data_IF_762192632236
#
_entry.id   IF_762192632236
#
_cell.length_a   1.000
_cell.length_b   1.000
_cell.length_c   1.000
_cell.angle_alpha   90.00
_cell.angle_beta   90.00
_cell.angle_gamma   90.00
#
_symmetry.space_group_name_H-M   'P 1'
#
loop_
_entity.id
_entity.type
_entity.pdbx_description
1 polymer ?
#
# COMPACT_ATOMS: atom_id res chain seq x y z
N UNK A 1 24.13 4.53 -4.87
CA UNK A 1 22.69 5.36 -5.58
C UNK A 1 21.81 5.17 -5.08
N UNK A 2 21.91 6.61 -3.91
CA UNK A 2 20.40 6.68 -3.38
C UNK A 2 19.56 6.44 -4.44
N UNK A 3 18.58 4.84 -3.45
CA UNK A 3 17.11 5.80 -4.35
C UNK A 3 16.36 6.38 -3.70
N UNK A 4 16.48 7.94 -3.82
CA UNK A 4 15.72 8.45 -3.44
C UNK A 4 14.82 8.73 -4.30
N UNK A 5 13.69 8.12 -3.72
CA UNK A 5 12.62 8.10 -4.28
C UNK A 5 12.29 9.62 -4.51
N UNK A 6 11.51 9.96 -5.54
CA UNK A 6 11.00 10.46 -6.30
C UNK A 6 9.58 10.73 -5.48
N UNK A 7 9.75 12.24 -5.78
CA UNK A 7 8.25 12.53 -5.76
C UNK A 7 7.85 13.40 -4.37
N UNK A 8 8.88 13.46 -3.35
CA UNK A 8 8.40 13.85 -2.18
C UNK A 8 8.03 15.19 -1.86
N UNK A 9 8.38 15.89 -2.95
CA UNK A 9 8.08 17.49 -2.66
C UNK A 9 7.15 17.89 -3.24
N UNK A 10 7.33 18.68 -3.90
CA UNK A 10 6.00 19.44 -4.49
C UNK A 10 5.56 18.65 -5.67
N UNK A 11 4.23 19.46 -6.17
CA UNK A 11 3.36 18.69 -7.74
C UNK A 11 4.20 18.74 -8.21
N UNK A 12 5.75 19.68 -8.23
CA UNK A 12 6.11 20.30 -9.15
C UNK A 12 7.53 19.32 -9.45
N UNK A 13 7.88 18.50 -8.80
CA UNK A 13 8.99 17.63 -8.55
C UNK A 13 8.61 15.88 -8.04
N UNK A 14 8.41 15.28 -9.03
CA UNK A 14 8.16 13.74 -9.40
C UNK A 14 9.47 13.14 -9.39
N UNK A 15 9.56 12.24 -8.67
CA UNK A 15 11.00 11.39 -8.63
C UNK A 15 9.97 10.20 -9.09
N UNK A 16 10.93 9.53 -10.25
CA UNK A 16 10.66 8.22 -10.77
C UNK A 16 11.67 7.36 -10.35
N UNK A 17 11.21 6.12 -9.73
CA UNK A 17 11.84 4.70 -9.43
C UNK A 17 13.02 4.51 -10.83
N UNK A 18 13.68 4.81 -10.45
CA UNK A 18 15.36 4.31 -11.14
C UNK A 18 14.83 3.48 -12.47
N UNK A 19 13.96 2.19 -11.67
CA UNK A 19 13.87 1.26 -13.37
C UNK A 19 12.74 2.03 -14.56
N UNK A 20 12.21 3.13 -13.77
CA UNK A 20 11.12 3.49 -14.54
C UNK A 20 11.72 4.82 -15.78
N UNK A 21 12.77 4.82 -14.94
CA UNK A 21 13.71 6.37 -15.70
C UNK A 21 14.44 5.56 -16.76
N UNK A 22 15.14 4.22 -16.71
CA UNK A 22 16.33 3.65 -17.10
C UNK A 22 15.25 2.92 -18.27
N UNK A 23 13.86 2.59 -17.87
CA UNK A 23 12.98 1.51 -19.04
C UNK A 23 12.88 2.53 -20.42
N UNK A 24 12.08 4.17 -19.73
CA UNK A 24 11.72 4.76 -20.42
C UNK A 24 12.91 5.62 -21.68
N UNK A 25 14.25 5.70 -20.51
CA UNK A 25 15.46 6.23 -22.03
C UNK A 25 15.48 5.12 -22.78
N UNK A 26 15.65 3.76 -22.23
CA UNK A 26 16.22 2.70 -23.29
C UNK A 26 15.13 2.79 -24.45
N UNK A 27 13.90 3.07 -24.13
CA UNK A 27 12.89 3.17 -25.22
C UNK A 27 12.91 4.06 -26.23
N UNK A 28 12.87 5.17 -25.27
CA UNK A 28 13.26 6.64 -26.16
C UNK A 28 14.79 6.33 -26.80
N UNK A 29 15.56 6.19 -26.29
CA UNK A 29 16.88 5.90 -27.55
C UNK A 29 16.65 4.67 -28.12
N UNK A 30 15.94 3.97 -28.31
CA UNK A 30 15.26 2.83 -28.95
C UNK A 30 14.86 3.61 -29.68
N UNK A 31 13.67 4.24 -30.02
CA UNK A 31 12.86 5.13 -31.16
C UNK A 31 13.60 6.28 -31.69
N UNK A 32 14.65 6.78 -31.35
CA UNK A 32 15.73 7.47 -32.01
C UNK A 32 16.53 6.83 -32.76
N UNK A 33 17.12 6.19 -32.26
CA UNK A 33 18.39 5.12 -33.16
C UNK A 33 17.90 4.09 -34.53
N UNK A 34 16.32 3.86 -34.16
CA UNK A 34 15.93 2.93 -35.07
C UNK A 34 15.87 3.68 -36.79
N UNK A 35 15.74 4.60 -37.30
CA UNK A 35 16.44 5.13 -38.69
C UNK A 35 17.29 5.14 -38.90
N UNK A 36 18.25 5.05 -37.92
CA UNK A 36 20.15 5.22 -38.29
C UNK A 36 20.45 3.23 -38.17
N UNK A 37 19.89 2.68 -36.99
CA UNK A 37 20.21 1.45 -36.44
C UNK A 37 19.57 0.25 -35.80
N UNK A 38 18.99 -0.30 -36.91
CA UNK A 38 17.33 -1.15 -36.27
C UNK A 38 18.38 -1.76 -35.25
N UNK A 39 19.25 -3.00 -35.52
CA UNK A 39 19.64 -3.67 -34.61
C UNK A 39 20.64 -3.46 -33.26
N UNK A 40 20.72 -1.75 -33.10
CA UNK A 40 20.96 -1.18 -31.62
C UNK A 40 19.69 -1.14 -31.40
N UNK A 41 19.01 -0.54 -32.31
CA UNK A 41 17.22 0.05 -31.11
C UNK A 41 16.58 -1.77 -30.47
N UNK A 42 16.71 -2.51 -31.56
CA UNK A 42 16.07 -3.71 -31.29
C UNK A 42 16.85 -4.19 -29.95
N UNK A 43 18.06 -4.02 -29.62
CA UNK A 43 19.06 -4.52 -28.52
C UNK A 43 18.51 -3.50 -27.50
N UNK A 44 18.15 -2.17 -27.34
CA UNK A 44 17.91 -1.11 -26.63
C UNK A 44 16.23 -1.42 -25.88
N UNK A 45 15.21 -2.11 -27.10
CA UNK A 45 14.09 -1.86 -26.51
C UNK A 45 13.55 -3.58 -26.04
N UNK A 46 15.07 -4.62 -26.07
CA UNK A 46 14.69 -5.75 -25.64
C UNK A 46 15.10 -5.57 -23.99
N UNK A 47 16.05 -4.95 -23.75
CA UNK A 47 16.68 -4.58 -22.66
C UNK A 47 15.58 -3.74 -21.65
N UNK A 48 14.80 -2.78 -22.33
CA UNK A 48 13.23 -2.95 -21.58
C UNK A 48 12.23 -3.45 -21.80
N UNK A 49 12.10 -4.61 -22.55
CA UNK A 49 11.02 -4.99 -22.53
C UNK A 49 11.08 -6.17 -23.54
N UNK A 50 11.58 -7.29 -23.17
CA UNK A 50 11.78 -8.58 -23.83
C UNK A 50 10.72 -9.65 -23.51
N UNK A 51 9.79 -9.51 -24.46
CA UNK A 51 8.88 -11.04 -24.67
C UNK A 51 9.18 -12.56 -25.11
N UNK A 52 10.36 -12.47 -24.86
CA UNK A 52 10.83 -13.97 -25.47
C UNK A 52 11.03 -14.44 -24.04
N UNK A 53 12.07 -13.74 -23.35
CA UNK A 53 13.36 -13.85 -22.08
C UNK A 53 12.29 -13.78 -20.64
N UNK A 54 11.65 -12.80 -21.20
CA UNK A 54 11.03 -11.80 -20.07
C UNK A 54 12.21 -11.41 -18.81
N UNK A 55 13.06 -11.06 -19.39
CA UNK A 55 14.47 -10.71 -18.99
C UNK A 55 14.47 -9.15 -19.26
N UNK A 56 14.02 -8.53 -19.76
CA UNK A 56 13.42 -6.93 -19.41
C UNK A 56 13.21 -6.22 -18.43
N UNK A 57 13.51 -5.07 -18.39
CA UNK A 57 13.77 -4.43 -16.71
C UNK A 57 11.88 -3.89 -16.43
N UNK A 58 10.90 -3.97 -17.40
CA UNK A 58 9.35 -3.78 -17.29
C UNK A 58 8.66 -5.21 -17.18
N UNK A 59 9.72 -6.25 -17.82
CA UNK A 59 9.16 -7.50 -17.87
C UNK A 59 9.63 -8.20 -16.40
N UNK A 60 10.65 -7.87 -15.27
CA UNK A 60 11.16 -8.43 -14.33
C UNK A 60 10.55 -7.05 -13.71
N UNK A 61 10.19 -5.61 -13.51
CA UNK A 61 8.91 -5.36 -12.59
C UNK A 61 7.85 -5.85 -12.67
N UNK A 62 7.13 -6.42 -13.95
CA UNK A 62 5.83 -6.95 -14.30
C UNK A 62 6.09 -8.09 -13.37
N UNK A 63 6.84 -9.07 -13.27
CA UNK A 63 7.19 -10.29 -12.47
C UNK A 63 7.32 -10.19 -11.23
N UNK A 64 7.24 -8.98 -10.92
CA UNK A 64 7.72 -8.66 -9.09
C UNK A 64 8.86 -8.74 -8.63
N UNK A 65 9.90 -9.12 -9.51
CA UNK A 65 11.26 -9.06 -9.13
C UNK A 65 11.75 -7.82 -8.59
N UNK A 66 11.52 -6.90 -9.41
CA UNK A 66 11.82 -5.39 -8.45
C UNK A 66 10.29 -4.96 -8.17
N UNK A 67 11.07 -3.93 -7.00
CA UNK A 67 10.00 -3.04 -6.35
C UNK A 67 9.46 -2.08 -6.69
N UNK A 68 8.92 -1.08 -6.89
CA UNK A 68 8.72 0.54 -6.53
C UNK A 68 9.05 0.76 -5.50
N UNK A 69 9.19 2.00 -5.37
CA UNK A 69 9.93 2.16 -4.00
C UNK A 69 8.41 2.31 -3.05
N UNK A 70 7.81 3.06 -3.74
CA UNK A 70 6.00 3.18 -2.86
C UNK A 70 5.56 2.32 -3.02
N UNK A 71 5.77 0.99 -3.58
CA UNK A 71 5.09 -0.34 -3.29
C UNK A 71 5.61 -1.57 -2.24
N UNK A 72 7.21 -0.88 -1.60
CA UNK A 72 7.92 -1.98 -0.57
C UNK A 72 7.34 -1.14 0.61
N UNK A 73 6.56 -0.23 0.86
CA UNK A 73 5.98 0.67 2.03
C UNK A 73 4.32 0.19 1.96
N UNK A 74 3.92 -0.21 1.66
CA UNK A 74 2.30 -0.30 1.58
C UNK A 74 2.39 -1.65 1.94
N UNK A 75 2.33 -1.91 2.64
CA UNK A 75 2.07 -3.23 3.30
C UNK A 75 0.58 -3.65 3.90
N UNK A 76 0.43 -2.08 4.45
CA UNK A 76 -0.95 -2.12 5.46
C UNK A 76 -1.04 -0.41 4.89
N UNK A 77 -1.95 -0.19 4.08
CA UNK A 77 -3.14 1.30 4.13
C UNK A 77 -4.00 1.53 4.78
N UNK A 78 -4.54 2.52 5.33
CA UNK A 78 -5.56 2.74 5.79
C UNK A 78 -6.03 3.89 4.89
N UNK A 79 -7.25 4.14 4.73
CA UNK A 79 -8.08 4.86 3.87
C UNK A 79 -9.28 5.47 5.13
N UNK A 80 -9.36 6.78 4.59
CA UNK A 80 -11.00 7.46 5.46
C UNK A 80 -12.13 7.05 4.44
N UNK A 81 -13.03 6.57 4.79
CA UNK A 81 -14.24 6.30 3.76
C UNK A 81 -15.28 7.29 4.15
N UNK A 82 -15.65 7.45 5.71
CA UNK A 82 -16.49 8.27 6.07
C UNK A 82 -16.30 8.82 7.17
N UNK A 83 -15.81 9.89 6.92
CA UNK A 83 -15.61 11.17 8.25
C UNK A 83 -16.48 11.77 8.16
N UNK A 84 -16.61 12.38 9.46
CA UNK A 84 -17.69 13.54 9.67
C UNK A 84 -16.79 14.77 10.09
N UNK A 85 -16.97 15.65 9.31
CA UNK A 85 -16.60 17.12 9.49
C UNK A 85 -15.91 17.89 10.70
N UNK A 86 -16.54 17.27 11.91
CA UNK A 86 -16.03 17.59 12.98
C UNK A 86 -14.97 16.85 14.01
N UNK A 87 -14.44 15.97 12.99
CA UNK A 87 -13.80 15.02 13.31
C UNK A 87 -12.56 15.91 13.29
N UNK A 88 -11.35 15.44 13.88
CA UNK A 88 -9.71 16.26 13.97
C UNK A 88 -9.17 15.30 14.18
N UNK A 89 -9.39 14.44 14.21
CA UNK A 89 -8.61 13.23 14.73
C UNK A 89 -8.63 12.14 13.51
N UNK A 90 -7.66 11.48 13.28
CA UNK A 90 -7.41 10.04 12.38
C UNK A 90 -6.76 8.84 12.78
N UNK A 91 -7.10 7.91 11.85
CA UNK A 91 -5.96 6.51 11.95
C UNK A 91 -4.71 7.33 11.20
N UNK A 92 -3.52 7.28 11.84
CA UNK A 92 -2.59 7.50 10.93
C UNK A 92 -1.42 6.74 10.57
N UNK A 93 -1.32 6.17 11.42
CA UNK A 93 -0.13 4.49 11.47
C UNK A 93 -0.08 3.27 11.09
N UNK A 94 -0.04 2.44 10.80
CA UNK A 94 0.01 1.11 11.24
C UNK A 94 0.92 -0.32 11.76
N UNK A 95 0.76 -0.87 11.95
CA UNK A 95 2.13 -1.89 12.34
C UNK A 95 1.42 -3.55 12.19
N UNK A 96 2.57 -4.13 12.36
CA UNK A 96 1.95 -5.67 12.85
C UNK A 96 1.94 -6.61 11.17
N UNK A 97 1.75 -8.25 11.02
CA UNK A 97 1.86 -8.34 10.16
C UNK A 97 0.32 -9.52 9.99
N UNK A 98 0.11 -9.32 9.08
CA UNK A 98 -1.28 -9.61 8.70
C UNK A 98 -1.00 -11.11 8.31
N UNK A 99 -2.20 -12.07 9.50
CA UNK A 99 -1.92 -13.61 9.56
C UNK A 99 -2.56 -13.48 8.25
N UNK A 100 -3.35 -13.15 7.36
CA UNK A 100 -4.41 -13.77 6.49
C UNK A 100 -3.50 -13.37 5.29
N UNK A 101 -3.90 -14.24 3.67
CA UNK A 101 -3.07 -13.67 2.60
C UNK A 101 -3.32 -12.27 2.14
N UNK A 102 -4.71 -11.60 2.47
CA UNK A 102 -5.95 -10.41 1.80
C UNK A 102 -7.00 -10.34 2.60
N UNK A 103 -6.93 -9.25 3.12
CA UNK A 103 -8.19 -8.64 3.44
C UNK A 103 -8.31 -7.12 3.76
N UNK A 104 -9.79 -6.68 3.57
CA UNK A 104 -10.06 -5.27 3.80
C UNK A 104 -10.36 -5.35 5.10
N UNK A 105 -10.00 -4.43 6.14
CA UNK A 105 -10.56 -4.76 7.52
C UNK A 105 -11.13 -2.81 7.10
N UNK A 106 -12.82 -2.85 8.19
CA UNK A 106 -13.53 -1.89 8.29
C UNK A 106 -13.38 -1.49 9.92
N UNK A 107 -13.01 -0.28 9.92
CA UNK A 107 -12.80 0.19 11.54
C UNK A 107 -13.81 1.31 11.18
N UNK A 108 -14.76 1.05 12.21
CA UNK A 108 -15.94 2.26 12.53
C UNK A 108 -15.74 2.93 14.11
N UNK A 109 -15.17 3.94 14.20
CA UNK A 109 -15.98 4.51 15.48
C UNK A 109 -17.62 4.34 15.87
N UNK A 110 -17.48 3.38 17.04
CA UNK A 110 -19.05 3.12 17.49
C UNK A 110 -19.36 4.49 18.80
N UNK A 111 -18.46 5.02 19.44
CA UNK A 111 -18.36 6.05 20.34
C UNK A 111 -17.42 7.32 20.35
N UNK A 112 -17.97 8.68 19.94
CA UNK A 112 -16.95 9.50 19.48
C UNK A 112 -16.54 10.45 20.87
N UNK A 113 -15.46 10.93 21.03
CA UNK A 113 -15.37 11.88 21.86
C UNK A 113 -13.65 12.09 21.66
N UNK A 114 -13.17 13.32 22.40
CA UNK A 114 -12.08 13.29 22.39
C UNK A 114 -10.30 12.61 22.75
N UNK A 115 -10.10 12.11 21.83
CA UNK A 115 -8.40 11.00 21.97
C UNK A 115 -7.23 12.21 22.51
N UNK A 116 -6.49 11.91 23.67
CA UNK A 116 -5.66 12.72 24.42
C UNK A 116 -4.46 11.68 24.02
N UNK A 117 -3.31 12.49 23.26
CA UNK A 117 -2.27 11.56 22.99
C UNK A 117 -1.56 10.55 24.09
N UNK A 118 -1.28 9.58 23.58
CA UNK A 118 -1.02 8.56 25.12
C UNK A 118 -2.01 8.46 26.10
N UNK A 119 -3.26 8.48 26.20
CA UNK A 119 -4.23 8.43 27.03
C UNK A 119 -5.22 7.83 26.38
N UNK A 120 -5.81 6.61 26.99
CA UNK A 120 -6.79 5.93 27.22
C UNK A 120 -8.36 7.11 27.37
N UNK A 121 -9.06 6.84 26.45
CA UNK A 121 -10.22 7.53 26.15
C UNK A 121 -11.45 6.87 26.52
N UNK A 122 -12.28 8.00 26.36
CA UNK A 122 -13.87 6.93 25.77
C UNK A 122 -14.60 7.00 24.80
N UNK A 123 -13.45 6.69 23.86
CA UNK A 123 -13.75 6.74 21.96
C UNK A 123 -13.75 5.43 22.17
N UNK A 124 -14.74 4.09 21.83
CA UNK A 124 -14.64 2.66 21.01
C UNK A 124 -14.47 2.74 19.77
N UNK A 125 -14.00 1.62 19.61
CA UNK A 125 -14.08 1.11 18.22
C UNK A 125 -14.52 -0.36 17.69
N UNK A 126 -14.95 -0.78 16.75
CA UNK A 126 -15.50 -2.29 15.95
C UNK A 126 -14.46 -2.27 14.80
N UNK A 127 -14.00 -3.37 14.16
CA UNK A 127 -13.81 -3.69 13.17
C UNK A 127 -13.72 -4.86 12.58
N UNK A 128 -14.33 -4.89 11.44
CA UNK A 128 -14.88 -5.89 10.70
C UNK A 128 -14.00 -6.39 9.01
N UNK A 129 -14.02 -7.63 9.27
CA UNK A 129 -13.19 -8.45 8.20
C UNK A 129 -14.40 -8.80 7.01
N UNK A 130 -14.03 -8.21 5.54
CA UNK A 130 -13.93 -8.65 4.88
C UNK A 130 -13.65 -9.57 4.07
N UNK A 131 -14.80 -11.08 3.74
CA UNK A 131 -14.24 -12.38 2.45
C UNK A 131 -13.72 -11.48 1.49
N UNK A 132 -12.87 -12.36 0.46
CA UNK A 132 -12.01 -12.19 -0.81
C UNK A 132 -13.32 -11.65 -1.43
N UNK A 133 -14.60 -12.17 -1.12
CA UNK A 133 -15.45 -11.43 -2.16
C UNK A 133 -15.96 -10.34 -2.01
N UNK A 134 -15.88 -9.54 -0.74
CA UNK A 134 -16.40 -8.39 -0.37
C UNK A 134 -17.89 -8.44 0.71
N UNK A 135 -18.22 -9.70 0.03
CA UNK A 135 -19.69 -10.37 0.54
C UNK A 135 -20.20 -10.71 1.91
N UNK A 136 -18.81 -10.86 2.68
CA UNK A 136 -19.51 -11.33 3.64
C UNK A 136 -18.48 -10.23 4.33
N UNK A 137 -18.86 -9.90 5.94
CA UNK A 137 -18.45 -8.88 6.91
C UNK A 137 -18.36 -10.01 8.38
N UNK A 138 -17.30 -10.08 8.95
CA UNK A 138 -16.89 -11.10 10.44
C UNK A 138 -16.25 -9.82 11.06
N UNK A 139 -17.24 -10.11 12.42
CA UNK A 139 -16.94 -9.03 13.58
C UNK A 139 -15.15 -9.71 13.87
N UNK A 140 -14.36 -8.57 13.94
CA UNK A 140 -13.13 -9.26 14.93
C UNK A 140 -12.47 -8.45 16.01
N UNK A 141 -13.29 -7.10 16.02
CA UNK A 141 -13.57 -6.07 17.36
C UNK A 141 -14.85 -5.91 17.46
N UNK A 142 -14.97 -5.42 18.61
CA UNK A 142 -16.36 -4.94 19.36
C UNK A 142 -16.10 -4.08 20.50
N UNK A 143 -16.12 -3.03 20.34
CA UNK A 143 -16.58 -2.24 21.09
C UNK A 143 -15.45 -1.74 22.39
N UNK A 144 -14.35 -2.11 21.64
CA UNK A 144 -12.82 -1.64 22.06
C UNK A 144 -12.77 -0.66 22.66
N UNK A 145 -11.92 0.14 23.41
CA UNK A 145 -11.51 1.58 23.63
C UNK A 145 -9.92 1.77 23.27
N UNK A 146 -10.36 3.28 22.46
CA UNK A 146 -8.96 3.37 22.30
C UNK A 146 -8.02 3.70 23.59
N UNK A 147 -6.84 3.50 23.04
CA UNK A 147 -5.52 3.58 24.43
C UNK A 147 -4.91 4.75 23.80
N UNK A 148 -4.67 5.35 23.00
CA UNK A 148 -4.38 6.52 22.44
C UNK A 148 -2.71 6.04 22.24
N UNK A 149 -2.10 4.55 22.04
CA UNK A 149 -0.86 4.32 21.51
C UNK A 149 -1.70 2.94 20.28
N UNK A 150 -0.77 1.58 20.28
CA UNK A 150 -1.25 0.88 19.54
C UNK A 150 -2.69 -0.19 19.71
N UNK A 151 -3.79 -0.07 19.01
CA UNK A 151 -4.82 -0.64 19.58
C UNK A 151 -5.21 -1.82 18.09
N UNK A 152 -5.57 -2.62 18.69
CA UNK A 152 -5.59 -3.95 17.79
C UNK A 152 -6.56 -4.03 16.35
N UNK A 153 -6.37 -4.03 15.03
CA UNK A 153 -7.62 -3.86 14.35
C UNK A 153 -8.01 -5.64 14.06
N UNK A 154 -6.90 -6.00 14.23
CA UNK A 154 -7.55 -7.74 14.06
C UNK A 154 -6.45 -8.34 12.74
N UNK A 155 -6.63 -9.76 12.72
CA UNK A 155 -5.57 -10.22 12.00
C UNK A 155 -3.96 -10.17 11.85
N UNK A 156 -3.75 -9.91 13.09
CA UNK A 156 -2.27 -9.30 13.35
C UNK A 156 -1.90 -8.14 13.19
N UNK A 157 -2.53 -7.21 12.89
CA UNK A 157 -2.63 -5.91 12.52
C UNK A 157 -3.01 -4.96 13.66
N UNK A 158 -2.11 -3.52 14.10
CA UNK A 158 -2.49 -2.93 15.19
C UNK A 158 -2.35 -1.27 14.28
N UNK A 159 -3.24 -0.84 14.65
CA UNK A 159 -3.06 0.28 14.03
C UNK A 159 -3.29 1.44 15.31
N UNK A 160 -2.69 2.95 15.29
CA UNK A 160 -2.76 4.12 16.08
C UNK A 160 -3.49 5.22 15.47
N UNK A 161 -4.26 5.59 16.43
CA UNK A 161 -4.76 6.59 16.24
C UNK A 161 -4.44 8.47 16.61
N UNK A 162 -4.50 9.26 15.85
CA UNK A 162 -4.21 10.47 16.58
C UNK A 162 -4.72 11.56 17.08
N UNK A 163 -4.35 11.82 18.52
CA UNK A 163 -4.60 13.10 18.97
C UNK A 163 -6.27 13.59 18.56
N UNK A 164 -7.22 13.74 18.98
CA UNK A 164 -7.96 14.86 18.04
C UNK A 164 -9.29 13.92 18.58
N UNK A 165 -10.66 14.64 18.16
CA UNK A 165 -11.70 14.84 18.01
C UNK A 165 -12.37 13.66 17.19
N UNK A 166 -12.99 12.47 17.58
CA UNK A 166 -13.11 10.95 16.63
C UNK A 166 -14.71 10.99 17.17
N UNK A 167 -15.60 11.08 15.56
CA UNK A 167 -16.96 10.99 15.84
C UNK A 167 -17.26 10.02 15.48
N UNK A 168 -18.56 9.78 16.49
CA UNK A 168 -19.17 8.46 15.80
C UNK A 168 -19.61 8.27 14.77
N UNK A 169 -19.59 6.87 13.85
CA UNK A 169 -19.42 6.47 12.14
C UNK A 169 -18.68 6.97 11.73
N UNK A 170 -17.24 7.76 12.48
CA UNK A 170 -15.96 7.64 11.43
C UNK A 170 -15.58 6.30 10.91
N UNK A 171 -15.47 6.61 9.68
CA UNK A 171 -15.11 5.08 8.91
C UNK A 171 -13.55 5.29 8.08
N UNK A 172 -13.14 3.77 8.65
CA UNK A 172 -11.66 3.90 7.77
C UNK A 172 -11.97 2.00 7.70
N UNK A 173 -11.19 1.68 6.14
CA UNK A 173 -10.74 0.71 5.62
C UNK A 173 -9.49 0.99 5.49
N UNK A 174 -8.65 -0.62 6.46
CA UNK A 174 -7.16 -0.95 5.93
C UNK A 174 -7.15 -2.08 5.51
N UNK A 175 -6.31 -1.75 4.21
CA UNK A 175 -5.98 -2.77 3.35
C UNK A 175 -5.03 -3.82 3.44
N UNK A 176 -4.85 -4.95 4.18
CA UNK A 176 -4.04 -5.85 4.90
C UNK A 176 -3.93 -7.11 3.91
N UNK A 177 -1.98 -7.25 4.08
CA UNK A 177 -1.95 -8.42 3.25
C UNK A 177 -0.73 -9.05 3.46
N UNK A 178 -0.72 -10.34 3.83
CA UNK A 178 0.91 -11.30 3.72
C UNK A 178 1.61 -11.59 2.49
N UNK A 179 1.56 -10.63 1.91
CA UNK A 179 2.21 -10.63 0.59
C UNK A 179 3.49 -9.98 0.22
N UNK A 180 4.23 -10.25 1.81
CA UNK A 180 5.29 -9.47 2.20
C UNK A 180 6.53 -10.62 1.24
N UNK A 181 7.27 -10.05 0.70
CA UNK A 181 8.81 -10.42 -0.24
C UNK A 181 9.25 -11.61 -0.29
N UNK A 182 8.04 -12.75 -0.07
CA UNK A 182 8.69 -14.19 -0.79
C UNK A 182 8.38 -14.34 -2.15
N UNK A 183 9.57 -14.30 -2.88
CA UNK A 183 9.61 -14.16 -4.38
C UNK A 183 8.97 -15.64 -4.78
N UNK A 184 9.01 -16.44 -4.37
CA UNK A 184 8.12 -18.06 -3.98
C UNK A 184 6.98 -18.23 -4.16
N UNK A 185 6.47 -17.09 -3.22
CA UNK A 185 4.63 -17.36 -3.22
C UNK A 185 4.49 -16.51 -4.90
N UNK A 186 4.93 -15.43 -4.90
CA UNK A 186 4.59 -14.72 -5.95
C UNK A 186 4.33 -15.99 -6.93
N UNK A 187 5.50 -16.43 -7.65
CA UNK A 187 5.95 -16.97 -8.52
C UNK A 187 5.05 -18.27 -8.07
N UNK A 188 4.30 -18.79 -7.49
CA UNK A 188 3.50 -19.68 -7.19
C UNK A 188 2.03 -19.40 -7.63
N UNK A 189 1.45 -18.34 -7.84
CA UNK A 189 0.29 -17.69 -8.26
C UNK A 189 0.62 -17.72 -9.42
N UNK A 190 1.44 -16.82 -10.60
CA UNK A 190 1.52 -17.13 -11.86
C UNK A 190 1.12 -18.15 -12.74
N UNK A 191 1.56 -19.20 -11.85
CA UNK A 191 1.49 -20.72 -12.70
C UNK A 191 -0.08 -21.07 -12.63
N UNK A 192 -0.98 -20.82 -12.08
CA UNK A 192 -2.52 -21.18 -11.95
C UNK A 192 -3.20 -20.81 -13.01
#
# INVERSE_FOLDING_TARGET
LSRKGVGTASASSRDYDWIIIKSNALLTCSSLVRPLNSGLADELEKRAIDPETELGLLDQLAAGKYRLWNQGERQNEVRPVSINGSSTGSVVDLKGQSTVDWDILKLNIDSGATLAAGSASSVTYSTYGKDSTGLKIAQLINGETLTGGWDYAGHGIYFRASAGVHTTNDEYEIEISNMQDNPKIKTARLWR
#
